data_IF_023443845983
#
_entry.id   IF_023443845983
#
_cell.length_a   1.000
_cell.length_b   1.000
_cell.length_c   1.000
_cell.angle_alpha   90.00
_cell.angle_beta   90.00
_cell.angle_gamma   90.00
#
_symmetry.space_group_name_H-M   'P 1'
#
loop_
_entity.id
_entity.type
_entity.pdbx_description
1 polymer ?
#
# COMPACT_ATOMS: atom_id res chain seq x y z
N UNK A 1 27.18 5.16 -13.07
CA UNK A 1 28.00 5.55 -11.56
C UNK A 1 27.64 6.34 -10.76
N UNK A 2 27.71 7.61 -11.60
CA UNK A 2 27.49 8.99 -10.68
C UNK A 2 25.86 8.97 -9.97
N UNK A 3 25.32 8.67 -10.70
CA UNK A 3 23.45 8.80 -10.47
C UNK A 3 23.53 7.68 -9.20
N UNK A 4 23.60 6.07 -9.27
CA UNK A 4 23.22 5.22 -7.82
C UNK A 4 24.18 6.18 -6.99
N UNK A 5 25.15 6.72 -6.96
CA UNK A 5 25.54 6.89 -5.59
C UNK A 5 24.65 8.20 -5.17
N UNK A 6 24.43 9.35 -6.10
CA UNK A 6 23.36 10.07 -5.43
C UNK A 6 21.95 9.63 -4.56
N UNK A 7 21.61 8.70 -5.54
CA UNK A 7 19.90 7.89 -4.90
C UNK A 7 20.55 7.32 -3.59
N UNK A 8 21.26 6.64 -3.46
CA UNK A 8 22.31 6.25 -1.99
C UNK A 8 22.40 6.62 -1.47
N UNK A 9 23.48 8.18 -1.23
CA UNK A 9 23.15 9.58 -0.66
C UNK A 9 22.06 10.25 0.36
N UNK A 10 20.79 10.34 -0.99
CA UNK A 10 19.75 10.72 -0.35
C UNK A 10 19.12 10.03 0.52
N UNK A 11 18.81 8.60 0.12
CA UNK A 11 18.41 8.09 1.23
C UNK A 11 19.26 7.44 2.27
N UNK A 12 20.22 7.54 2.69
CA UNK A 12 21.53 7.49 3.27
C UNK A 12 21.11 8.77 4.07
N UNK A 13 20.57 9.72 3.88
CA UNK A 13 20.31 11.17 4.24
C UNK A 13 18.88 11.05 5.67
N UNK A 14 17.88 10.49 4.47
CA UNK A 14 16.69 10.22 5.43
C UNK A 14 16.72 9.19 6.66
N UNK A 15 17.91 8.16 6.37
CA UNK A 15 17.85 7.03 7.07
C UNK A 15 18.68 7.33 8.17
N UNK A 16 19.71 8.47 8.00
CA UNK A 16 20.50 9.19 8.86
C UNK A 16 19.35 10.02 9.64
N UNK A 17 18.60 10.86 9.45
CA UNK A 17 17.70 11.91 9.88
C UNK A 17 16.65 10.46 10.59
N UNK A 18 15.90 10.19 10.14
CA UNK A 18 15.27 9.07 10.83
C UNK A 18 15.95 8.08 12.02
N UNK A 19 17.12 7.75 11.89
CA UNK A 19 17.21 6.97 12.91
C UNK A 19 17.89 8.34 14.20
N UNK A 20 18.01 9.18 13.80
CA UNK A 20 18.37 10.25 15.10
C UNK A 20 17.22 10.85 15.46
N UNK A 21 16.14 11.18 14.69
CA UNK A 21 14.72 11.41 15.15
C UNK A 21 14.53 10.05 16.32
N UNK A 22 14.58 8.81 15.56
CA UNK A 22 14.20 7.45 16.45
C UNK A 22 14.93 7.41 18.03
N UNK A 23 15.93 7.85 17.58
CA UNK A 23 16.96 7.61 19.57
C UNK A 23 16.31 9.16 19.82
N UNK A 24 16.30 9.89 19.75
CA UNK A 24 15.80 11.21 20.21
C UNK A 24 14.20 11.03 20.84
N UNK A 25 13.49 10.92 20.00
CA UNK A 25 11.98 10.91 20.40
C UNK A 25 11.26 9.61 20.11
N UNK A 26 11.72 8.44 19.54
CA UNK A 26 10.99 7.23 19.55
C UNK A 26 9.93 7.24 20.72
N UNK A 27 9.17 6.83 20.72
CA UNK A 27 7.67 6.30 21.74
C UNK A 27 7.00 5.19 21.74
N UNK A 28 7.38 4.39 20.56
CA UNK A 28 6.65 3.19 19.59
C UNK A 28 7.63 2.23 19.58
N UNK A 29 6.72 0.82 19.64
CA UNK A 29 7.49 -0.43 19.86
C UNK A 29 6.83 -1.23 18.23
N UNK A 30 7.19 -0.35 17.26
CA UNK A 30 7.01 -1.14 16.17
C UNK A 30 7.52 -1.89 15.63
N UNK A 31 7.48 -3.27 14.64
CA UNK A 31 8.24 -4.28 14.93
C UNK A 31 9.14 -4.32 13.80
N UNK A 32 10.52 -4.39 14.17
CA UNK A 32 11.82 -4.10 12.94
C UNK A 32 11.22 -4.43 11.41
N UNK A 33 10.70 -5.38 11.49
CA UNK A 33 10.21 -5.72 9.84
C UNK A 33 9.25 -4.08 9.26
N UNK A 34 8.42 -3.48 10.31
CA UNK A 34 7.82 -2.42 9.14
C UNK A 34 8.67 -1.40 8.94
N UNK A 35 9.46 -0.75 10.10
CA UNK A 35 10.79 -0.46 9.62
C UNK A 35 11.56 -0.60 8.47
N UNK A 36 11.75 -1.84 8.07
CA UNK A 36 12.10 -1.97 7.13
C UNK A 36 11.51 -1.92 5.92
N UNK A 37 10.89 -2.29 5.96
CA UNK A 37 9.39 -2.58 4.88
C UNK A 37 9.81 -0.49 4.79
N UNK A 38 8.90 0.54 5.50
CA UNK A 38 9.33 1.87 5.37
C UNK A 38 10.68 2.50 4.90
N UNK A 39 11.87 2.04 5.06
CA UNK A 39 12.96 2.25 4.45
C UNK A 39 13.04 1.97 3.07
N UNK A 40 12.77 0.62 2.56
CA UNK A 40 12.63 0.27 0.97
C UNK A 40 11.32 0.87 0.36
N UNK A 41 10.02 1.12 1.13
CA UNK A 41 9.01 2.31 0.41
C UNK A 41 10.07 4.03 0.06
N UNK A 42 10.69 4.24 0.74
CA UNK A 42 11.30 5.46 1.11
C UNK A 42 12.61 5.50 -0.03
N UNK A 43 13.15 4.18 -0.11
CA UNK A 43 13.99 3.88 -1.18
C UNK A 43 13.41 4.10 -2.95
N UNK A 44 12.04 3.10 -2.74
CA UNK A 44 11.10 3.83 -4.35
C UNK A 44 10.88 4.52 -4.86
N UNK A 45 10.41 5.21 -3.40
CA UNK A 45 10.53 6.84 -3.90
C UNK A 45 11.27 7.94 -4.27
N UNK A 46 12.25 7.56 -3.91
CA UNK A 46 13.58 8.26 -4.55
C UNK A 46 13.73 7.99 -5.49
N UNK A 47 14.12 6.57 -6.22
CA UNK A 47 14.17 6.02 -7.21
C UNK A 47 13.23 7.00 -8.24
N UNK A 48 11.52 6.69 -7.88
CA UNK A 48 10.66 7.27 -8.63
C UNK A 48 10.87 8.46 -9.49
N UNK A 49 11.41 8.92 -8.13
CA UNK A 49 11.80 10.74 -8.71
C UNK A 49 12.72 10.81 -9.35
N UNK A 50 13.76 10.10 -9.05
CA UNK A 50 14.71 10.05 -10.45
C UNK A 50 14.30 9.68 -11.99
N UNK A 51 13.52 8.14 -11.87
CA UNK A 51 12.96 8.32 -13.14
C UNK A 51 12.01 9.04 -13.89
N UNK A 52 11.06 9.94 -12.94
CA UNK A 52 10.54 10.61 -13.37
C UNK A 52 10.97 12.25 -13.97
N UNK A 53 12.37 12.28 -13.33
CA UNK A 53 12.90 13.58 -13.85
C UNK A 53 14.01 13.09 -15.23
N UNK A 54 14.17 11.88 -15.55
CA UNK A 54 14.55 11.38 -16.76
C UNK A 54 13.94 10.62 -18.06
N UNK A 55 12.54 10.15 -17.55
CA UNK A 55 12.04 9.56 -18.45
C UNK A 55 11.58 10.41 -19.69
N UNK A 56 12.33 10.13 -20.80
CA UNK A 56 12.13 10.34 -22.19
C UNK A 56 10.43 10.86 -22.53
N UNK A 57 9.89 9.90 -22.56
CA UNK A 57 8.30 9.68 -22.85
C UNK A 57 7.55 10.88 -21.81
N UNK A 58 6.98 11.95 -21.85
CA UNK A 58 6.23 12.55 -21.50
C UNK A 58 4.98 12.08 -21.04
N UNK A 59 4.55 11.09 -21.36
CA UNK A 59 3.43 10.11 -21.04
C UNK A 59 3.50 9.51 -19.79
N UNK A 60 4.72 8.52 -19.66
CA UNK A 60 5.48 7.53 -18.92
C UNK A 60 5.71 8.24 -17.86
N UNK A 61 6.03 10.00 -17.89
CA UNK A 61 6.14 10.56 -16.22
C UNK A 61 5.23 10.82 -15.52
N UNK A 62 3.95 10.77 -16.10
CA UNK A 62 2.98 11.03 -15.16
C UNK A 62 2.43 9.53 -14.55
N UNK A 63 3.18 8.25 -15.10
CA UNK A 63 2.86 7.29 -14.21
C UNK A 63 3.41 7.06 -13.13
N UNK A 64 5.22 7.85 -13.36
CA UNK A 64 5.72 7.35 -12.34
C UNK A 64 5.55 8.47 -11.45
N UNK A 65 5.11 9.74 -11.94
CA UNK A 65 4.60 10.73 -10.86
C UNK A 65 3.94 10.44 -9.57
N UNK A 66 3.06 9.43 -10.33
CA UNK A 66 1.71 9.00 -9.41
C UNK A 66 2.26 7.72 -8.12
N UNK A 67 3.29 6.90 -9.35
CA UNK A 67 4.20 6.33 -8.20
C UNK A 67 4.94 7.09 -6.98
N UNK A 68 5.80 8.00 -7.42
CA UNK A 68 6.22 8.78 -6.09
C UNK A 68 5.47 9.16 -5.46
N UNK A 69 4.27 9.60 -6.00
CA UNK A 69 2.96 10.21 -5.00
C UNK A 69 3.13 9.12 -4.24
N UNK A 70 2.36 8.02 -4.25
CA UNK A 70 2.25 6.68 -3.47
C UNK A 70 3.21 6.52 -2.32
N UNK A 71 4.78 6.34 -3.04
CA UNK A 71 5.77 6.24 -2.08
C UNK A 71 6.11 7.17 -1.33
N UNK A 72 5.79 8.55 -1.74
CA UNK A 72 5.77 9.13 -0.27
C UNK A 72 5.22 9.87 0.83
N UNK A 73 4.59 8.55 0.75
CA UNK A 73 3.23 8.24 1.82
C UNK A 73 4.55 7.41 2.93
N UNK A 74 5.57 6.50 2.40
CA UNK A 74 6.33 5.96 3.17
C UNK A 74 6.74 7.59 4.28
N UNK A 75 7.40 8.23 3.87
CA UNK A 75 7.71 9.65 4.41
C UNK A 75 6.88 9.84 5.87
N UNK A 76 5.38 10.03 5.36
CA UNK A 76 4.55 10.00 6.36
C UNK A 76 4.34 9.46 7.03
N UNK A 77 4.52 7.79 6.85
CA UNK A 77 4.23 6.65 7.95
C UNK A 77 5.70 6.41 8.94
N UNK A 78 6.78 7.41 8.55
CA UNK A 78 7.69 7.06 9.66
C UNK A 78 7.14 8.18 10.76
N UNK A 79 6.51 9.19 10.27
CA UNK A 79 5.59 10.36 11.37
C UNK A 79 4.92 9.91 12.12
N UNK A 80 4.65 8.20 12.08
CA UNK A 80 3.65 6.90 13.42
C UNK A 80 4.59 7.16 14.38
N UNK A 81 5.82 6.93 14.95
CA UNK A 81 7.04 6.79 15.61
C UNK A 81 7.10 7.94 16.34
N UNK A 82 6.74 9.02 16.02
CA UNK A 82 6.96 10.23 16.70
C UNK A 82 5.51 10.96 17.08
N UNK A 83 4.99 10.21 17.01
CA UNK A 83 3.37 10.93 17.63
C UNK A 83 2.96 10.20 19.06
N UNK A 84 2.99 11.37 20.15
CA UNK A 84 3.00 11.55 21.01
C UNK A 84 1.38 11.15 22.11
N UNK A 85 1.79 10.73 22.71
CA UNK A 85 0.39 10.15 23.71
C UNK A 85 -0.13 11.86 23.85
N UNK A 86 0.95 13.14 23.97
CA UNK A 86 0.71 14.24 24.51
C UNK A 86 -0.63 15.24 23.11
N UNK A 87 -0.35 14.71 22.14
CA UNK A 87 -1.02 15.73 21.03
C UNK A 87 -2.76 15.70 20.55
N UNK A 88 -2.74 16.71 21.18
CA UNK A 88 -4.39 17.47 20.46
C UNK A 88 -5.84 16.22 21.16
N UNK A 89 -5.34 14.96 20.53
CA UNK A 89 -6.55 14.07 20.90
C UNK A 89 -5.98 12.81 22.05
N UNK A 90 -5.83 13.29 23.45
CA UNK A 90 -4.56 12.19 24.23
C UNK A 90 -4.69 10.94 24.09
N UNK A 91 -6.02 10.74 24.06
CA UNK A 91 -6.47 8.76 24.07
C UNK A 91 -6.16 8.16 22.52
N UNK A 92 -6.24 8.62 21.59
CA UNK A 92 -6.85 8.28 20.17
C UNK A 92 -6.08 8.32 18.82
N UNK A 93 -5.02 9.30 19.02
CA UNK A 93 -3.55 10.50 17.88
C UNK A 93 -3.47 9.05 17.22
N UNK A 94 -2.74 8.06 18.22
CA UNK A 94 -1.85 7.02 17.03
C UNK A 94 -2.78 6.03 16.59
N UNK A 95 -3.72 6.13 16.72
CA UNK A 95 -5.07 5.04 15.70
C UNK A 95 -5.75 5.48 14.98
N UNK A 96 -5.51 7.22 15.33
CA UNK A 96 -6.85 8.30 13.95
C UNK A 96 -5.61 8.30 13.02
N UNK A 97 -4.43 8.26 13.20
CA UNK A 97 -3.31 8.80 12.33
C UNK A 97 -2.83 7.36 11.32
N UNK A 98 -2.68 5.89 12.27
CA UNK A 98 -2.59 5.18 11.70
C UNK A 98 -3.46 4.77 10.40
N UNK A 99 -4.88 4.81 10.96
CA UNK A 99 -6.26 4.67 10.14
C UNK A 99 -6.18 5.78 8.71
N UNK A 100 -5.84 6.64 9.25
CA UNK A 100 -5.93 7.88 8.04
C UNK A 100 -4.25 7.48 7.12
N UNK A 101 -3.49 6.92 7.29
CA UNK A 101 -2.16 6.63 6.74
C UNK A 101 -2.80 5.39 5.96
N UNK A 102 -3.32 4.47 6.38
CA UNK A 102 -3.75 3.29 6.18
C UNK A 102 -4.73 3.41 5.03
N UNK A 103 -5.66 4.49 5.02
CA UNK A 103 -6.82 4.66 3.81
C UNK A 103 -5.99 5.69 2.90
N UNK A 104 -5.44 6.57 3.07
CA UNK A 104 -4.35 7.51 1.88
C UNK A 104 -3.33 5.85 1.20
N UNK A 105 -2.90 5.38 2.30
CA UNK A 105 -2.16 4.25 1.12
C UNK A 105 -2.53 3.75 0.28
N UNK A 106 -3.95 2.76 0.33
CA UNK A 106 -4.58 2.32 -0.23
C UNK A 106 -5.34 3.21 -1.42
N UNK A 107 -5.83 4.08 -1.06
CA UNK A 107 -6.58 5.03 -2.08
C UNK A 107 -5.30 5.26 -3.47
N UNK A 108 -4.14 5.89 -2.71
CA UNK A 108 -3.20 6.27 -3.91
C UNK A 108 -2.36 5.34 -4.39
N UNK A 109 -1.94 4.12 -3.90
CA UNK A 109 -2.04 2.66 -4.53
C UNK A 109 -3.06 2.67 -5.89
N UNK A 110 -4.13 2.21 -5.31
CA UNK A 110 -5.39 2.34 -6.16
C UNK A 110 -5.30 3.39 -7.42
N UNK A 111 -5.27 4.73 -6.91
CA UNK A 111 -5.17 5.56 -8.15
C UNK A 111 -3.70 5.48 -8.97
N UNK A 112 -2.65 5.21 -8.61
CA UNK A 112 -1.23 5.13 -9.66
C UNK A 112 -1.92 3.98 -10.44
N UNK A 113 -2.17 2.09 -9.60
CA UNK A 113 -2.41 1.37 -10.52
C UNK A 113 -3.60 1.72 -11.85
N UNK A 114 -4.83 2.73 -11.45
CA UNK A 114 -5.80 2.68 -11.87
C UNK A 114 -5.56 3.94 -12.99
N UNK A 115 -4.61 4.54 -12.69
CA UNK A 115 -4.07 5.97 -13.32
C UNK A 115 -3.22 5.38 -14.85
N UNK A 116 -2.70 4.27 -14.74
CA UNK A 116 -1.61 3.61 -15.70
C UNK A 116 -2.61 2.78 -16.30
N UNK A 117 -3.50 1.92 -15.83
CA UNK A 117 -4.37 1.05 -16.75
C UNK A 117 -5.53 1.81 -17.79
N UNK A 118 -6.01 3.51 -17.18
CA UNK A 118 -6.42 4.38 -17.73
C UNK A 118 -5.48 5.02 -19.02
N UNK A 119 -4.37 5.24 -18.76
CA UNK A 119 -3.55 5.34 -19.88
C UNK A 119 -3.08 4.43 -20.52
N UNK A 120 -3.08 3.13 -20.33
CA UNK A 120 -3.09 1.86 -21.22
C UNK A 120 -3.77 1.95 -22.31
N UNK A 121 -5.36 1.92 -21.78
CA UNK A 121 -6.64 1.31 -22.65
C UNK A 121 -7.13 3.12 -23.25
N UNK A 122 -6.50 4.45 -22.88
CA UNK A 122 -7.19 5.57 -23.12
C UNK A 122 -6.13 6.09 -23.77
N UNK A 123 -5.52 5.72 -25.35
CA UNK A 123 -3.92 6.36 -25.31
C UNK A 123 -4.16 7.91 -25.98
N UNK A 124 -5.31 7.67 -26.31
CA UNK A 124 -5.89 9.02 -27.17
C UNK A 124 -6.40 10.05 -26.04
N UNK A 125 -6.30 9.94 -24.50
CA UNK A 125 -7.07 11.02 -23.71
C UNK A 125 -5.74 11.76 -23.55
N UNK A 126 -6.37 13.38 -23.18
CA UNK A 126 -5.85 14.09 -22.87
C UNK A 126 -5.02 13.92 -21.38
N UNK A 127 -4.24 14.26 -20.70
CA UNK A 127 -3.35 14.19 -19.40
C UNK A 127 -4.74 14.16 -18.09
N UNK A 128 -5.17 15.43 -18.11
CA UNK A 128 -6.25 15.66 -17.64
C UNK A 128 -7.45 15.03 -17.90
N UNK A 129 -8.18 14.23 -18.52
CA UNK A 129 -9.13 13.41 -18.73
C UNK A 129 -8.67 11.81 -18.24
N UNK A 130 -7.66 11.47 -18.27
CA UNK A 130 -7.12 10.56 -17.59
C UNK A 130 -6.76 10.26 -16.02
N UNK A 131 -6.59 11.62 -15.41
CA UNK A 131 -6.71 12.06 -14.23
C UNK A 131 -7.96 12.30 -13.62
N UNK A 132 -8.67 12.88 -14.49
CA UNK A 132 -10.48 12.72 -14.08
C UNK A 132 -11.06 11.89 -14.16
N UNK A 133 -10.64 10.83 -14.84
CA UNK A 133 -11.03 9.36 -14.94
C UNK A 133 -10.96 8.25 -13.78
N UNK A 134 -9.45 8.67 -13.62
CA UNK A 134 -8.92 8.16 -12.31
C UNK A 134 -9.53 8.51 -11.04
N UNK A 135 -10.01 9.79 -10.92
CA UNK A 135 -10.10 10.74 -9.46
C UNK A 135 -11.61 10.43 -9.21
N UNK A 136 -12.63 10.12 -11.01
CA UNK A 136 -13.65 9.61 -10.73
C UNK A 136 -13.78 8.33 -9.82
N UNK A 137 -13.36 6.77 -10.63
CA UNK A 137 -13.52 5.77 -10.03
C UNK A 137 -12.30 5.38 -8.58
N UNK A 138 -11.46 6.08 -8.26
CA UNK A 138 -10.89 6.16 -7.37
C UNK A 138 -11.56 6.43 -5.97
N UNK A 139 -11.88 8.30 -6.69
CA UNK A 139 -12.94 8.98 -5.23
C UNK A 139 -14.20 8.60 -5.24
N UNK A 140 -14.90 8.03 -5.85
CA UNK A 140 -16.35 7.01 -6.07
C UNK A 140 -16.30 5.79 -4.70
N UNK A 141 -14.84 5.14 -5.05
CA UNK A 141 -15.02 4.04 -4.60
C UNK A 141 -14.27 4.37 -3.27
N UNK A 142 -13.25 4.86 -2.71
CA UNK A 142 -12.78 5.23 -1.70
C UNK A 142 -14.18 6.51 -0.99
N UNK A 143 -14.32 6.93 -1.65
CA UNK A 143 -15.77 7.44 -0.85
C UNK A 143 -16.56 6.58 -0.39
N UNK A 144 -17.23 5.77 -1.22
CA UNK A 144 -18.45 4.89 -0.97
C UNK A 144 -17.88 4.25 0.19
N UNK A 145 -16.24 3.30 0.43
CA UNK A 145 -15.81 2.07 1.45
C UNK A 145 -15.80 3.43 2.16
N UNK A 146 -15.14 4.23 2.52
CA UNK A 146 -14.69 5.15 3.79
C UNK A 146 -15.08 6.33 4.38
N UNK A 147 -16.38 5.97 3.90
CA UNK A 147 -17.26 7.35 4.32
C UNK A 147 -17.75 7.80 5.75
N UNK A 148 -17.95 6.23 6.26
CA UNK A 148 -18.24 5.94 7.67
C UNK A 148 -16.86 7.26 8.99
N UNK A 149 -15.37 6.55 8.59
CA UNK A 149 -14.24 7.80 8.57
C UNK A 149 -14.10 8.69 8.62
N UNK A 150 -14.77 9.27 7.16
CA UNK A 150 -14.94 11.08 6.79
C UNK A 150 -15.62 11.91 7.94
N UNK A 151 -17.13 11.25 7.94
CA UNK A 151 -18.04 11.66 8.48
C UNK A 151 -17.78 11.38 10.24
N UNK A 152 -17.04 10.41 10.69
CA UNK A 152 -16.99 10.63 11.86
C UNK A 152 -15.35 10.08 12.13
N UNK A 153 -13.64 10.47 12.46
CA UNK A 153 -13.05 10.30 12.90
C UNK A 153 -12.85 8.98 14.25
N UNK A 154 -13.61 8.99 15.03
CA UNK A 154 -13.38 8.01 15.67
C UNK A 154 -14.51 6.75 15.59
N UNK A 155 -14.81 6.90 14.16
CA UNK A 155 -15.82 5.52 13.78
C UNK A 155 -15.52 3.93 14.15
N UNK A 156 -14.16 4.04 14.46
CA UNK A 156 -13.66 2.81 14.79
C UNK A 156 -14.22 2.18 16.02
N UNK A 157 -14.04 3.29 16.80
CA UNK A 157 -14.46 3.47 18.51
C UNK A 157 -16.25 3.31 18.90
N UNK A 158 -16.80 3.17 18.21
CA UNK A 158 -18.15 3.18 18.12
C UNK A 158 -18.66 2.19 17.06
N UNK A 159 -18.26 1.20 16.74
CA UNK A 159 -18.65 -0.12 16.15
C UNK A 159 -19.35 -0.95 17.21
N UNK A 160 -20.35 -1.32 16.60
CA UNK A 160 -21.07 -2.45 17.53
C UNK A 160 -20.50 -3.19 18.64
N UNK A 161 -19.65 -4.17 18.06
CA UNK A 161 -18.44 -5.45 18.46
C UNK A 161 -17.39 -4.22 19.53
N UNK A 162 -17.11 -2.98 19.18
CA UNK A 162 -16.31 -2.21 20.16
C UNK A 162 -17.32 -1.94 21.53
N UNK A 163 -18.30 -1.07 20.86
CA UNK A 163 -19.44 -1.07 22.07
C UNK A 163 -19.76 -2.19 23.05
N UNK A 164 -20.10 -3.32 22.12
CA UNK A 164 -20.39 -4.42 23.42
C UNK A 164 -19.46 -4.79 23.73
N UNK A 165 -18.29 -5.14 23.67
CA UNK A 165 -17.16 -5.33 24.34
C UNK A 165 -16.52 -4.32 25.04
N UNK A 166 -16.67 -3.20 24.82
CA UNK A 166 -16.51 -2.53 26.19
C UNK A 166 -17.46 -2.32 27.44
N UNK A 167 -18.72 -2.96 27.26
CA UNK A 167 -19.61 -3.10 28.07
C UNK A 167 -19.72 -4.09 29.02
N UNK A 168 -19.18 -5.26 28.46
CA UNK A 168 -18.83 -6.27 28.98
C UNK A 168 -17.09 -6.11 29.80
N UNK A 169 -16.37 -5.39 28.99
CA UNK A 169 -14.97 -5.55 30.24
C UNK A 169 -15.43 -4.38 30.93
N UNK A 170 -16.40 -3.25 31.69
CA UNK A 170 -16.58 -2.50 32.39
C UNK A 170 -17.12 -3.01 33.35
N UNK A 171 -18.22 -4.21 33.23
CA UNK A 171 -18.60 -5.76 33.85
C UNK A 171 -17.71 -6.73 34.58
N UNK A 172 -16.98 -6.96 33.83
CA UNK A 172 -15.85 -7.89 34.36
C UNK A 172 -15.22 -7.48 34.84
N UNK A 173 -14.36 -6.00 34.52
CA UNK A 173 -13.85 -5.68 35.20
C UNK A 173 -14.48 -5.21 37.08
N UNK A 174 -15.91 -4.48 37.13
CA UNK A 174 -16.27 -3.97 38.42
C UNK A 174 -16.30 -4.90 39.07
N UNK A 175 -16.75 -6.10 38.98
CA UNK A 175 -17.06 -7.25 39.66
C UNK A 175 -15.93 -8.47 39.53
N UNK A 176 -15.03 -8.42 39.42
CA UNK A 176 -13.61 -9.11 39.62
C UNK A 176 -13.18 -10.45 40.13
N UNK A 177 -13.94 -9.84 41.65
CA UNK A 177 -13.84 -10.78 42.84
C UNK A 177 -14.98 -11.87 42.75
N UNK A 178 -16.27 -11.54 42.55
CA UNK A 178 -17.36 -12.22 42.36
C UNK A 178 -18.56 -13.14 41.74
N UNK A 179 -17.69 -13.47 40.22
CA UNK A 179 -18.53 -13.69 39.08
C UNK A 179 -17.71 -14.96 38.94
N UNK A 180 -18.35 -16.30 38.71
CA UNK A 180 -17.33 -17.24 38.04
C UNK A 180 -16.90 -16.81 36.33
N UNK A 181 -15.85 -18.17 36.43
CA UNK A 181 -15.21 -17.76 35.17
C UNK A 181 -15.60 -17.68 33.70
N UNK A 182 -17.11 -18.60 33.89
CA UNK A 182 -17.95 -18.90 32.81
C UNK A 182 -18.57 -17.97 32.05
N UNK A 183 -18.60 -17.90 30.62
CA UNK A 183 -20.06 -16.73 30.21
C UNK A 183 -21.31 -16.97 30.36
N UNK A 184 -21.67 -18.25 30.55
CA UNK A 184 -22.61 -18.66 31.47
C UNK A 184 -23.12 -17.48 32.44
N UNK A 185 -22.26 -17.52 33.48
CA UNK A 185 -22.53 -16.72 34.66
C UNK A 185 -22.70 -15.02 34.45
N UNK A 186 -21.76 -14.57 33.48
CA UNK A 186 -21.85 -13.34 33.08
C UNK A 186 -22.96 -13.17 32.75
N UNK A 187 -23.63 -14.14 31.47
CA UNK A 187 -24.73 -13.76 30.31
C UNK A 187 -25.93 -13.74 31.26
N UNK A 188 -26.30 -14.33 32.50
CA UNK A 188 -27.42 -13.94 33.50
C UNK A 188 -27.02 -12.57 34.13
N UNK A 189 -26.04 -12.22 34.22
CA UNK A 189 -26.14 -10.86 34.94
C UNK A 189 -25.83 -9.42 34.20
N UNK A 190 -25.62 -9.76 32.58
CA UNK A 190 -25.15 -8.79 31.41
C UNK A 190 -26.03 -8.94 30.40
N UNK A 191 -27.33 -7.68 30.11
CA UNK A 191 -27.81 -7.76 28.83
C UNK A 191 -27.00 -7.11 28.02
N UNK A 192 -25.74 -7.39 27.25
CA UNK A 192 -25.95 -6.63 25.67
C UNK A 192 -26.77 -6.12 24.66
N UNK A 193 -26.52 -5.03 24.37
CA UNK A 193 -27.59 -4.09 23.65
C UNK A 193 -26.77 -4.52 21.79
N UNK A 194 -28.19 -4.41 21.35
CA UNK A 194 -28.80 -3.96 20.01
C UNK A 194 -28.17 -2.63 19.42
N UNK A 195 -27.51 -2.50 18.70
CA UNK A 195 -27.28 -0.74 18.11
C UNK A 195 -27.35 -1.01 16.48
N UNK A 196 -28.24 0.43 16.48
CA UNK A 196 -28.16 0.72 14.88
C UNK A 196 -28.27 2.55 14.92
N UNK A 197 -27.00 2.51 14.08
CA UNK A 197 -26.82 3.97 13.46
C UNK A 197 -25.86 4.93 15.09
N UNK A 198 -25.36 4.22 15.51
CA UNK A 198 -25.03 4.43 16.78
C UNK A 198 -25.97 4.56 17.57
N UNK A 199 -26.61 4.40 18.03
CA UNK A 199 -27.68 4.38 18.78
C UNK A 199 -28.51 3.13 19.65
N UNK A 200 -28.49 2.68 20.53
CA UNK A 200 -28.80 1.46 21.23
C UNK A 200 -30.83 1.38 20.74
N UNK A 201 -30.75 0.54 20.46
CA UNK A 201 -32.18 0.06 20.08
C UNK A 201 -33.04 -0.95 20.50
N UNK A 202 -32.62 -2.01 21.02
CA UNK A 202 -33.29 -2.90 22.07
C UNK A 202 -32.08 -4.12 22.64
N UNK A 203 -32.51 -4.87 23.82
CA UNK A 203 -32.02 -5.55 24.43
C UNK A 203 -31.89 -7.49 23.48
N UNK A 204 -30.35 -7.65 23.31
CA UNK A 204 -30.09 -9.01 23.04
C UNK A 204 -31.34 -10.11 23.62
N UNK A 205 -32.18 -10.90 23.09
CA UNK A 205 -32.64 -12.13 23.47
C UNK A 205 -31.30 -12.69 24.39
N UNK A 206 -32.25 -13.61 25.33
CA UNK A 206 -31.15 -14.25 26.01
C UNK A 206 -29.94 -15.54 25.47
N UNK A 207 -30.45 -16.35 24.54
CA UNK A 207 -29.76 -17.14 23.64
C UNK A 207 -28.89 -16.42 23.12
N UNK A 208 -29.01 -15.21 22.30
CA UNK A 208 -27.95 -14.28 21.50
C UNK A 208 -27.19 -13.72 22.21
N UNK A 209 -27.50 -13.15 23.33
CA UNK A 209 -26.65 -12.58 24.61
C UNK A 209 -25.53 -13.66 25.20
N UNK A 210 -25.79 -14.69 25.15
CA UNK A 210 -24.79 -15.90 25.84
C UNK A 210 -23.69 -16.12 24.59
N UNK A 211 -24.73 -16.41 23.16
CA UNK A 211 -23.65 -16.80 21.91
C UNK A 211 -22.65 -15.32 21.79
N UNK A 212 -23.32 -14.02 22.25
CA UNK A 212 -22.16 -13.15 22.05
C UNK A 212 -21.20 -12.76 23.45
N UNK A 213 -21.71 -12.76 24.42
CA UNK A 213 -20.87 -12.91 25.29
C UNK A 213 -19.66 -13.66 25.41
N UNK A 214 -20.04 -14.87 25.18
CA UNK A 214 -19.11 -16.19 24.69
C UNK A 214 -17.56 -15.72 23.91
N UNK A 215 -18.65 -14.84 22.28
CA UNK A 215 -17.88 -14.44 21.21
C UNK A 215 -16.85 -13.80 21.44
N UNK A 216 -17.13 -12.97 22.65
CA UNK A 216 -16.58 -11.87 22.96
C UNK A 216 -15.23 -12.12 24.01
N UNK A 217 -15.56 -13.18 24.98
CA UNK A 217 -14.62 -13.24 25.76
C UNK A 217 -13.29 -13.46 25.83
N UNK A 218 -12.94 -13.95 24.71
CA UNK A 218 -11.55 -13.98 24.32
C UNK A 218 -10.50 -12.95 23.79
N UNK A 219 -11.73 -11.70 23.48
CA UNK A 219 -11.30 -10.35 23.50
C UNK A 219 -10.63 -9.61 24.50
N UNK A 220 -11.15 -10.28 25.74
CA UNK A 220 -11.01 -9.41 26.87
C UNK A 220 -9.37 -9.39 27.37
N UNK A 221 -9.24 -10.73 26.91
CA UNK A 221 -7.62 -11.06 27.33
C UNK A 221 -6.66 -10.44 26.68
N UNK A 222 -5.65 -9.68 27.50
CA UNK A 222 -4.49 -9.22 26.69
C UNK A 222 -5.15 -7.83 25.67
N UNK A 223 -4.03 -7.62 24.40
CA UNK A 223 -4.32 -6.90 23.72
C UNK A 223 -5.49 -7.69 22.54
N UNK A 224 -5.61 -8.55 22.31
CA UNK A 224 -6.93 -8.77 21.69
C UNK A 224 -8.27 -8.16 21.67
N UNK A 225 -8.77 -7.19 22.09
CA UNK A 225 -9.28 -6.29 21.56
C UNK A 225 -9.04 -4.74 20.49
N UNK A 226 -7.82 -5.19 20.13
CA UNK A 226 -7.30 -4.01 18.87
C UNK A 226 -7.70 -5.14 17.91
N UNK A 227 -7.74 -6.39 17.76
CA UNK A 227 -7.95 -6.80 16.39
C UNK A 227 -9.76 -6.44 16.05
N UNK A 228 -11.20 -6.49 17.08
CA UNK A 228 -12.38 -5.78 17.30
C UNK A 228 -11.98 -4.47 16.34
N UNK A 229 -11.08 -3.78 17.07
CA UNK A 229 -10.89 -2.31 16.42
C UNK A 229 -10.66 -2.13 14.93
N UNK A 230 -9.54 -3.01 14.48
CA UNK A 230 -9.47 -2.38 13.37
C UNK A 230 -9.67 -3.49 12.57
N UNK A 231 -10.74 -4.67 12.96
CA UNK A 231 -11.10 -5.21 11.42
C UNK A 231 -12.12 -4.87 10.64
N UNK A 232 -12.61 -3.57 10.89
CA UNK A 232 -13.70 -2.51 10.21
C UNK A 232 -12.78 -2.28 8.86
N UNK A 233 -11.66 -1.39 9.37
CA UNK A 233 -11.15 -0.95 8.36
C UNK A 233 -10.26 -2.01 7.71
N UNK A 234 -9.70 -3.16 8.03
CA UNK A 234 -8.94 -4.52 6.97
C UNK A 234 -10.03 -4.81 5.86
N UNK A 235 -11.08 -4.86 6.53
CA UNK A 235 -12.43 -5.61 6.24
C UNK A 235 -12.52 -4.36 4.52
N UNK A 236 -12.52 -3.29 4.80
CA UNK A 236 -12.64 -2.01 3.45
C UNK A 236 -11.43 -2.08 2.87
N UNK A 237 -10.43 -2.24 3.98
CA UNK A 237 -8.92 -2.08 2.74
C UNK A 237 -8.87 -3.22 1.81
N UNK A 238 -9.72 -4.19 2.11
CA UNK A 238 -9.82 -5.96 1.50
C UNK A 238 -10.68 -4.95 -0.18
N UNK A 239 -11.75 -4.80 0.42
CA UNK A 239 -12.72 -3.97 -1.37
C UNK A 239 -12.02 -3.53 -1.79
N UNK A 240 -10.89 -2.55 -1.62
CA UNK A 240 -10.04 -1.51 -2.70
C UNK A 240 -8.93 -2.07 -2.95
N UNK A 241 -8.72 -3.34 -2.30
CA UNK A 241 -7.12 -4.20 -2.87
C UNK A 241 -8.33 -5.33 -4.22
N UNK A 242 -9.43 -5.88 -3.74
CA UNK A 242 -9.85 -6.44 -4.88
C UNK A 242 -10.21 -5.52 -6.24
N UNK A 243 -10.78 -4.18 -5.88
CA UNK A 243 -10.54 -3.27 -7.16
C UNK A 243 -9.05 -3.08 -7.75
N UNK A 244 -8.48 -2.84 -7.21
CA UNK A 244 -6.94 -2.93 -7.45
C UNK A 244 -6.36 -4.29 -8.57
N UNK A 245 -6.60 -5.25 -7.91
CA UNK A 245 -6.74 -6.78 -8.93
C UNK A 245 -7.06 -6.61 -10.09
N UNK A 246 -9.17 -6.39 -9.81
CA UNK A 246 -9.90 -6.10 -11.03
C UNK A 246 -8.76 -5.27 -12.17
N UNK A 247 -8.44 -4.14 -11.50
CA UNK A 247 -7.60 -3.39 -12.92
C UNK A 247 -5.87 -3.99 -13.35
N UNK A 248 -5.50 -4.54 -12.47
CA UNK A 248 -4.32 -5.04 -13.19
C UNK A 248 -4.66 -6.49 -14.11
N UNK A 249 -5.56 -7.09 -13.47
CA UNK A 249 -6.50 -8.36 -14.76
C UNK A 249 -6.54 -7.88 -16.02
N UNK A 250 -7.50 -6.68 -16.06
CA UNK A 250 -7.64 -5.94 -17.01
C UNK A 250 -6.46 -5.18 -17.98
N UNK A 251 -5.12 -4.95 -17.12
CA UNK A 251 -4.37 -4.63 -17.65
C UNK A 251 -3.65 -5.91 -18.47
N UNK A 252 -3.45 -6.62 -17.52
CA UNK A 252 -2.57 -7.78 -18.53
C UNK A 252 -4.04 -8.38 -19.85
N UNK A 253 -4.89 -8.36 -19.52
CA UNK A 253 -6.06 -8.88 -20.40
C UNK A 253 -5.94 -7.95 -21.79
N UNK A 254 -6.02 -6.84 -21.62
CA UNK A 254 -5.60 -5.93 -22.13
C UNK A 254 -4.26 -6.03 -23.09
N UNK A 255 -3.03 -6.27 -22.43
CA UNK A 255 -1.38 -6.20 -22.55
C UNK A 255 -1.66 -7.74 -23.51
N UNK A 256 -2.21 -8.62 -23.53
CA UNK A 256 -1.75 -9.71 -24.00
C UNK A 256 -2.80 -9.71 -25.35
N UNK A 257 -3.71 -9.23 -25.16
CA UNK A 257 -4.47 -9.01 -26.61
C UNK A 257 -4.48 -7.85 -27.63
N UNK A 258 -3.57 -6.74 -27.07
CA UNK A 258 -3.51 -5.72 -27.86
C UNK A 258 -1.82 -5.22 -28.65
N UNK A 259 -1.09 -6.14 -27.17
CA UNK A 259 0.18 -5.37 -27.60
C UNK A 259 0.75 -3.98 -28.00
N UNK A 260 -0.25 -3.22 -27.04
CA UNK A 260 0.04 -1.85 -26.39
C UNK A 260 1.71 -1.48 -26.60
N UNK A 261 2.63 -0.61 -26.94
CA UNK A 261 3.88 -0.34 -26.47
C UNK A 261 3.63 0.36 -25.30
N UNK A 262 3.96 0.00 -23.93
CA UNK A 262 4.36 -0.03 -23.03
C UNK A 262 5.66 0.64 -22.52
N UNK A 263 6.42 1.33 -21.65
CA UNK A 263 7.72 1.35 -21.02
C UNK A 263 7.83 -0.12 -21.06
N UNK A 264 9.82 -0.47 -20.94
CA UNK A 264 10.06 -2.06 -20.54
C UNK A 264 10.18 -1.79 -19.13
N UNK A 265 9.78 -2.79 -18.28
CA UNK A 265 9.29 -3.04 -17.01
C UNK A 265 8.25 -2.87 -16.11
N UNK A 266 7.26 -2.11 -17.04
CA UNK A 266 5.81 -2.05 -16.61
C UNK A 266 5.16 -3.49 -15.97
N UNK A 267 5.42 -4.09 -17.14
CA UNK A 267 4.31 -5.62 -16.62
C UNK A 267 4.99 -5.98 -15.64
N UNK A 268 6.45 -6.19 -15.17
CA UNK A 268 7.01 -6.85 -13.94
C UNK A 268 6.92 -5.70 -12.68
N UNK A 269 6.56 -4.51 -12.61
CA UNK A 269 6.17 -3.67 -11.83
C UNK A 269 4.36 -4.21 -11.04
N UNK A 270 3.90 -4.61 -12.67
CA UNK A 270 2.58 -4.51 -12.20
C UNK A 270 2.04 -5.54 -11.36
N UNK A 271 2.87 -6.72 -11.65
CA UNK A 271 3.10 -8.10 -11.15
C UNK A 271 3.35 -8.01 -9.76
N UNK A 272 4.60 -7.28 -9.26
CA UNK A 272 4.33 -7.32 -8.10
C UNK A 272 3.30 -6.55 -7.40
N UNK A 273 3.43 -5.79 -7.80
CA UNK A 273 1.84 -5.23 -7.42
C UNK A 273 0.65 -5.80 -7.18
N UNK A 274 0.69 -6.93 -8.07
CA UNK A 274 -0.67 -7.97 -7.69
C UNK A 274 -0.46 -9.06 -6.60
N UNK A 275 0.98 -9.11 -6.42
CA UNK A 275 1.42 -10.29 -5.44
C UNK A 275 1.57 -9.44 -4.34
N UNK A 276 2.04 -8.27 -4.11
CA UNK A 276 1.75 -7.30 -2.85
C UNK A 276 0.08 -7.04 -2.58
N UNK A 277 -0.97 -6.71 -3.59
CA UNK A 277 -2.00 -6.41 -3.43
C UNK A 277 -3.13 -7.99 -2.59
N UNK A 278 -2.28 -9.10 -3.57
CA UNK A 278 -3.25 -10.79 -2.99
C UNK A 278 -2.60 -10.83 -1.73
N UNK A 279 -0.95 -10.74 -1.43
CA UNK A 279 -0.91 -10.89 0.30
C UNK A 279 -1.36 -10.31 1.17
N UNK A 280 -1.62 -8.56 0.90
CA UNK A 280 -2.12 -7.80 1.67
C UNK A 280 -3.78 -8.38 2.23
N UNK A 281 -4.61 -9.09 0.94
CA UNK A 281 -6.32 -9.26 1.20
C UNK A 281 -5.97 -10.18 2.36
N UNK A 282 -4.65 -11.56 1.94
CA UNK A 282 -4.57 -12.49 2.94
C UNK A 282 -4.25 -11.97 4.19
N UNK A 283 -3.35 -10.92 4.49
CA UNK A 283 -3.36 -10.66 5.70
C UNK A 283 -4.21 -10.33 6.61
N UNK A 284 -5.11 -9.16 5.97
CA UNK A 284 -6.09 -8.14 6.05
C UNK A 284 -6.93 -9.19 6.87
N UNK A 285 -7.61 -10.46 6.38
CA UNK A 285 -8.40 -11.67 5.70
C UNK A 285 -8.05 -12.03 6.62
N UNK A 286 -7.04 -12.64 7.21
CA UNK A 286 -6.09 -13.40 8.46
C UNK A 286 -6.56 -12.96 9.37
N UNK A 287 -6.55 -11.21 9.54
CA UNK A 287 -6.42 -10.38 10.84
C UNK A 287 -8.21 -10.54 11.02
N UNK A 288 -9.10 -10.38 10.27
CA UNK A 288 -10.47 -10.44 11.09
C UNK A 288 -10.96 -11.57 11.12
N UNK A 289 -9.87 -12.81 10.71
CA UNK A 289 -10.31 -14.29 11.46
C UNK A 289 -9.72 -14.55 12.58
N UNK A 290 -8.57 -14.09 13.25
CA UNK A 290 -7.58 -14.07 14.27
C UNK A 290 -8.95 -14.06 15.60
N UNK A 291 -8.44 -14.47 16.73
CA UNK A 291 -8.95 -13.95 17.93
C UNK A 291 -7.74 -13.25 18.94
N UNK A 292 -6.18 -14.09 19.15
CA UNK A 292 -5.12 -13.89 19.73
C UNK A 292 -4.15 -13.02 18.75
N UNK A 293 -4.38 -11.62 19.11
CA UNK A 293 -3.13 -10.99 18.73
C UNK A 293 -1.58 -11.44 18.80
N UNK A 294 -1.70 -12.20 19.53
CA UNK A 294 0.21 -12.83 19.83
C UNK A 294 0.39 -13.66 18.63
N UNK A 295 -0.52 -14.71 18.38
CA UNK A 295 -0.44 -15.65 17.12
C UNK A 295 -0.55 -14.77 15.41
N UNK A 296 -1.14 -13.66 15.82
CA UNK A 296 -0.97 -13.08 14.84
C UNK A 296 0.29 -11.89 14.46
N UNK A 297 0.77 -11.77 15.50
CA UNK A 297 1.99 -10.63 15.11
C UNK A 297 2.70 -11.72 14.83
N UNK A 298 2.85 -12.97 14.87
CA UNK A 298 3.95 -13.78 14.28
C UNK A 298 3.52 -14.21 12.48
N UNK A 299 2.18 -14.25 12.16
CA UNK A 299 2.04 -14.44 11.10
C UNK A 299 2.16 -13.09 10.24
N UNK A 300 1.71 -11.86 10.69
CA UNK A 300 1.88 -10.95 10.26
C UNK A 300 3.17 -10.68 10.01
N UNK A 301 4.23 -11.11 11.09
CA UNK A 301 5.80 -11.15 10.21
C UNK A 301 6.01 -11.85 9.49
N UNK A 302 5.91 -12.71 9.47
CA UNK A 302 6.28 -13.78 7.84
C UNK A 302 5.65 -12.69 7.11
N UNK A 303 4.22 -12.56 7.01
CA UNK A 303 3.96 -11.73 5.86
C UNK A 303 4.56 -10.26 5.58
N UNK A 304 4.52 -9.64 6.27
CA UNK A 304 5.51 -8.51 6.44
C UNK A 304 7.04 -8.79 5.59
N UNK A 305 7.75 -9.79 5.69
CA UNK A 305 8.91 -10.31 5.26
C UNK A 305 8.73 -11.00 3.15
N UNK A 306 7.23 -11.26 3.35
CA UNK A 306 6.78 -11.32 1.79
C UNK A 306 6.92 -9.85 1.34
N UNK A 307 6.27 -9.14 1.79
CA UNK A 307 5.89 -7.70 1.40
C UNK A 307 7.54 -7.25 1.16
N UNK A 308 8.35 -6.94 2.18
CA UNK A 308 9.40 -6.08 1.62
C UNK A 308 10.43 -7.23 0.59
N UNK A 309 10.14 -8.59 0.62
CA UNK A 309 10.69 -9.08 -0.70
C UNK A 309 10.27 -8.58 -1.90
N UNK A 310 9.42 -8.55 -1.99
CA UNK A 310 8.16 -8.11 -3.46
C UNK A 310 8.74 -6.47 -3.08
N UNK A 311 9.08 -5.26 -2.51
CA UNK A 311 9.53 -4.69 -2.28
C UNK A 311 11.00 -4.03 -3.25
N UNK A 312 11.67 -4.99 -2.64
CA UNK A 312 12.86 -5.51 -2.85
C UNK A 312 13.25 -5.62 -4.23
N UNK A 313 12.24 -6.43 -5.03
CA UNK A 313 12.33 -6.54 -6.48
C UNK A 313 12.03 -5.50 -7.16
N UNK A 314 10.62 -4.76 -6.54
CA UNK A 314 10.32 -3.60 -6.99
C UNK A 314 11.86 -2.52 -7.05
N UNK A 315 12.26 -2.56 -6.30
CA UNK A 315 13.83 -1.87 -6.13
C UNK A 315 14.43 -2.05 -7.28
N UNK A 316 14.43 -3.53 -7.35
CA UNK A 316 15.17 -3.83 -8.68
C UNK A 316 14.75 -3.57 -9.77
N UNK A 317 14.12 -3.76 -9.84
CA UNK A 317 12.93 -3.34 -11.50
C UNK A 317 12.86 -1.77 -11.66
N UNK A 318 12.44 -0.72 -10.27
CA UNK A 318 12.95 0.41 -10.71
C UNK A 318 14.03 0.84 -10.97
N UNK A 319 15.44 0.57 -10.46
CA UNK A 319 16.47 0.95 -11.22
C UNK A 319 16.87 0.08 -12.10
N UNK A 320 16.57 -1.17 -12.53
CA UNK A 320 16.77 -1.53 -14.05
C UNK A 320 15.95 -0.24 -15.00
N UNK A 321 14.88 0.44 -14.61
CA UNK A 321 14.16 1.31 -15.35
C UNK A 321 15.39 2.32 -15.58
N UNK A 322 15.47 2.74 -14.23
CA UNK A 322 16.18 3.96 -14.14
C UNK A 322 17.24 4.06 -15.37
N UNK A 323 17.90 2.90 -15.10
CA UNK A 323 19.57 2.58 -16.04
C UNK A 323 19.49 2.74 -17.16
N UNK A 324 17.99 2.09 -17.60
CA UNK A 324 17.72 1.93 -19.28
C UNK A 324 17.56 3.19 -19.64
N UNK A 325 16.47 3.65 -19.27
CA UNK A 325 16.04 5.43 -19.79
C UNK A 325 17.30 6.04 -19.85
N UNK A 326 18.57 5.98 -18.60
CA UNK A 326 19.71 6.81 -18.75
C UNK A 326 20.91 6.47 -19.67
N UNK A 327 20.48 5.37 -20.09
CA UNK A 327 21.11 4.65 -21.60
C UNK A 327 20.90 5.15 -22.80
N UNK A 328 21.45 5.57 -23.81
CA UNK A 328 21.44 5.67 -25.23
C UNK A 328 21.05 4.82 -26.12
N UNK A 329 21.05 3.54 -25.70
CA UNK A 329 20.08 2.39 -26.15
C UNK A 329 19.10 2.47 -25.70
N UNK A 330 18.54 2.96 -24.34
CA UNK A 330 17.42 2.71 -24.11
C UNK A 330 16.82 3.66 -24.55
N UNK A 331 16.97 5.38 -24.55
CA UNK A 331 16.52 6.37 -25.19
C UNK A 331 16.24 5.96 -26.60
N UNK A 332 16.79 5.03 -27.12
CA UNK A 332 16.30 4.69 -28.78
C UNK A 332 15.37 3.50 -28.53
N UNK A 333 15.53 2.90 -27.74
CA UNK A 333 14.50 1.49 -27.87
C UNK A 333 13.18 2.03 -27.40
N UNK A 334 12.92 2.93 -26.47
CA UNK A 334 11.82 3.80 -25.75
C UNK A 334 11.35 4.34 -26.64
N UNK A 335 11.79 5.05 -27.97
CA UNK A 335 11.72 6.11 -28.96
C UNK A 335 11.21 4.87 -30.08
N UNK A 336 11.67 3.78 -30.08
CA UNK A 336 11.02 2.65 -31.58
C UNK A 336 9.87 2.06 -30.98
N UNK A 337 9.61 1.65 -29.30
CA UNK A 337 8.39 1.17 -28.88
C UNK A 337 7.68 2.13 -29.37
N UNK A 338 7.21 3.34 -29.22
CA UNK A 338 6.63 4.31 -28.91
C UNK A 338 6.41 5.17 -31.31
N UNK A 339 7.32 4.46 -31.63
CA UNK A 339 6.69 4.64 -33.27
C UNK A 339 6.92 3.84 -33.93
N UNK A 340 7.28 2.29 -33.65
CA UNK A 340 7.24 1.01 -34.43
C UNK A 340 7.20 0.01 -33.47
N UNK A 341 6.22 -0.02 -32.63
CA UNK A 341 5.92 -1.10 -31.40
C UNK A 341 6.15 -2.60 -32.15
N UNK A 342 5.59 -2.58 -32.95
CA UNK A 342 6.08 -4.35 -33.90
C UNK A 342 7.30 -4.94 -34.28
N UNK A 343 8.27 -3.81 -34.04
CA UNK A 343 10.01 -4.56 -34.71
C UNK A 343 10.93 -4.33 -33.32
N UNK A 344 10.17 -4.73 -32.13
CA UNK A 344 10.60 -4.72 -30.77
C UNK A 344 9.89 -5.10 -30.12
N UNK A 345 10.79 -5.69 -28.95
CA UNK A 345 10.21 -6.94 -28.08
C UNK A 345 9.76 -5.73 -26.89
N UNK A 346 8.60 -5.92 -26.55
CA UNK A 346 8.33 -5.38 -25.36
C UNK A 346 8.47 -5.90 -23.99
N UNK A 347 8.91 -7.65 -23.73
CA UNK A 347 9.78 -8.37 -22.96
C UNK A 347 10.89 -8.06 -22.86
N UNK A 348 11.76 -6.84 -22.54
CA UNK A 348 13.41 -6.61 -22.24
C UNK A 348 13.96 -7.42 -20.87
N UNK A 349 14.56 -8.54 -20.66
CA UNK A 349 15.08 -9.26 -20.03
C UNK A 349 16.51 -9.05 -19.90
N UNK A 350 17.36 -9.36 -19.14
CA UNK A 350 18.50 -9.01 -18.91
C UNK A 350 19.23 -10.09 -19.90
N UNK A 351 18.85 -10.93 -20.37
CA UNK A 351 19.19 -11.93 -21.41
C UNK A 351 19.30 -10.77 -22.74
N UNK A 352 18.28 -10.30 -23.07
CA UNK A 352 17.96 -9.12 -24.18
C UNK A 352 19.30 -7.79 -24.15
N UNK A 353 19.43 -7.85 -22.91
CA UNK A 353 20.29 -6.83 -22.54
C UNK A 353 21.98 -7.18 -23.07
N UNK A 354 22.22 -8.88 -23.01
CA UNK A 354 23.29 -9.32 -22.69
C UNK A 354 23.58 -9.85 -24.29
N UNK A 355 22.31 -10.05 -25.32
CA UNK A 355 22.09 -9.89 -26.64
C UNK A 355 22.34 -9.05 -27.29
N UNK A 356 21.82 -7.68 -26.90
CA UNK A 356 21.86 -6.33 -27.49
C UNK A 356 23.38 -5.81 -27.64
N UNK A 357 23.74 -5.81 -25.94
CA UNK A 357 25.59 -5.69 -25.95
C UNK A 357 26.63 -6.42 -27.13
N UNK A 358 26.20 -7.44 -27.26
CA UNK A 358 27.16 -8.20 -27.77
C UNK A 358 26.51 -7.98 -29.55
N UNK A 359 25.16 -7.80 -29.83
CA UNK A 359 24.97 -7.27 -31.14
C UNK A 359 25.62 -6.02 -31.57
N UNK A 360 25.51 -4.76 -30.70
CA UNK A 360 25.37 -3.73 -30.55
C UNK A 360 26.78 -3.06 -30.34
N UNK A 361 27.38 -3.51 -31.14
CA UNK A 361 29.50 -3.14 -30.95
C UNK A 361 29.20 -1.22 -30.59
N UNK A 362 29.98 -0.89 -29.40
CA UNK A 362 29.99 0.48 -28.58
C UNK A 362 30.32 1.53 -29.68
N UNK A 363 31.48 0.90 -30.89
CA UNK A 363 32.46 1.86 -31.65
C UNK A 363 31.74 2.16 -33.06
N UNK A 364 30.43 1.48 -33.27
CA UNK A 364 29.71 1.39 -34.31
C UNK A 364 28.47 2.72 -34.24
N UNK A 365 28.06 2.45 -33.53
CA UNK A 365 26.47 3.31 -33.21
C UNK A 365 26.99 4.73 -33.05
N UNK A 366 28.20 5.27 -32.61
CA UNK A 366 28.78 6.65 -31.84
C UNK A 366 29.11 7.35 -33.33
N UNK A 367 29.26 6.28 -34.27
CA UNK A 367 30.32 6.83 -35.94
C UNK A 367 28.77 7.08 -37.16
N UNK A 368 27.52 6.41 -36.53
CA UNK A 368 27.05 6.64 -37.70
C UNK A 368 25.24 7.47 -37.28
N UNK A 369 25.04 7.59 -35.88
CA UNK A 369 23.76 8.28 -36.08
C UNK A 369 23.97 9.44 -35.37
N UNK A 370 25.24 9.74 -34.80
CA UNK A 370 25.53 11.34 -34.42
C UNK A 370 26.75 12.26 -35.45
N UNK A 371 26.68 11.41 -36.47
CA UNK A 371 27.63 12.56 -37.84
C UNK A 371 26.12 13.49 -38.01
N UNK A 372 26.54 14.13 -37.47
CA UNK A 372 26.22 16.40 -38.19
C UNK A 372 25.96 15.77 -39.75
N UNK A 373 24.67 15.73 -40.45
CA UNK A 373 24.49 16.04 -40.96
C UNK A 373 25.00 17.09 -42.04
N UNK A 374 25.72 18.18 -41.42
CA UNK A 374 26.62 19.39 -41.91
C UNK A 374 27.55 19.17 -41.19
N UNK A 375 28.27 18.15 -42.01
CA UNK A 375 29.58 18.46 -42.44
C UNK A 375 30.57 19.24 -42.81
N UNK A 376 30.63 20.14 -42.35
CA UNK A 376 30.96 21.72 -42.49
C UNK A 376 31.60 22.60 -41.72
#
# INVERSE_FOLDING_TARGET
MRQSFKIILIWGMILFIYFVSLSLFSTSTSPFSAHINQLVQSLLFIISIFILLKEPNRRNRFIFLNFAIFFSLSLVSLGYDFIHRDFFIQKYSRHIYLQYVSIAYISLNSFAVVYLVIDLLFREFKVYQKYLCTALIIGAATLLVFYPYFSNPKHLYETNDIKQYKTLDDFVQSHRSDIGSSGLDIALQVTLKSWSDGHEVAELLPEENLKRIQSLMPYLEKDNWRILLWAPLYRQTIYIEVLIIGFILLFFGYQYKKDPPQGAYIDKIMFLILLLSSMNIIHNWGFIKSVEWESMTELFTVGQYITVFAELMMVLFFALRLKFISSVHGEFYETEIAVHPEKVSRWRDWVDNLVLAQFFNYKLFNGRLFQDPSGK
#
